data_IF_109222932804
#
_entry.id   IF_109222932804
#
_cell.length_a   1.000
_cell.length_b   1.000
_cell.length_c   1.000
_cell.angle_alpha   90.00
_cell.angle_beta   90.00
_cell.angle_gamma   90.00
#
_symmetry.space_group_name_H-M   'P 1'
#
loop_
_entity.id
_entity.type
_entity.pdbx_description
1 polymer ?
#
# COMPACT_ATOMS: atom_id res chain seq x y z
N UNK A 1 -7.19 -7.90 11.30
CA UNK A 1 -7.77 -8.08 12.09
C UNK A 1 -7.09 -8.06 13.42
N UNK A 2 -5.77 -7.88 13.76
CA UNK A 2 -5.68 -7.31 15.01
C UNK A 2 -5.45 -5.73 15.73
N UNK A 3 -5.05 -4.97 14.58
CA UNK A 3 -4.80 -3.86 14.56
C UNK A 3 -6.53 -2.64 14.70
N UNK A 4 -7.43 -3.70 14.07
CA UNK A 4 -9.04 -2.99 14.15
C UNK A 4 -9.21 -3.72 15.85
N UNK A 5 -9.57 -5.06 16.16
CA UNK A 5 -9.58 -5.46 17.41
C UNK A 5 -8.84 -4.94 18.50
N UNK A 6 -7.66 -4.14 18.21
CA UNK A 6 -7.07 -3.72 19.37
C UNK A 6 -8.17 -2.08 19.27
N UNK A 7 -7.97 -1.88 18.39
CA UNK A 7 -8.68 -0.13 18.07
C UNK A 7 -10.00 -0.30 18.97
N UNK A 8 -11.13 -1.80 18.61
CA UNK A 8 -11.83 -1.92 18.89
C UNK A 8 -12.17 -2.18 20.64
N UNK A 9 -10.59 -2.85 20.75
CA UNK A 9 -10.75 -3.04 22.18
C UNK A 9 -10.47 -1.91 23.02
N UNK A 10 -9.78 -0.95 22.41
CA UNK A 10 -9.75 0.68 23.09
C UNK A 10 -11.04 1.23 23.04
N UNK A 11 -11.65 1.65 22.29
CA UNK A 11 -12.66 2.21 21.87
C UNK A 11 -14.04 1.48 22.62
N UNK A 12 -14.05 0.16 23.03
CA UNK A 12 -15.06 -0.52 24.27
C UNK A 12 -14.86 -0.04 25.34
N UNK A 13 -13.73 0.59 25.85
CA UNK A 13 -12.95 0.84 27.28
C UNK A 13 -13.66 2.30 27.01
N UNK A 14 -13.85 3.29 26.25
CA UNK A 14 -14.32 4.76 26.06
C UNK A 14 -15.68 4.95 27.07
N UNK A 15 -16.49 3.84 26.81
CA UNK A 15 -18.08 4.07 27.04
C UNK A 15 -18.85 4.46 26.29
N UNK A 16 -18.38 4.93 25.27
CA UNK A 16 -19.29 5.87 23.76
C UNK A 16 -19.87 5.00 22.91
N UNK A 17 -20.89 4.94 22.98
CA UNK A 17 -21.98 4.29 22.23
C UNK A 17 -21.61 4.67 20.82
N UNK A 18 -21.20 4.10 19.58
CA UNK A 18 -21.19 4.81 18.35
C UNK A 18 -21.32 2.87 17.44
N UNK A 19 -21.59 4.16 16.05
CA UNK A 19 -21.33 2.62 14.93
C UNK A 19 -19.93 2.44 14.60
N UNK A 20 -19.73 1.25 13.73
CA UNK A 20 -18.38 0.86 13.17
C UNK A 20 -18.27 0.53 12.14
N UNK A 21 -17.60 1.49 11.10
CA UNK A 21 -17.28 1.28 9.93
C UNK A 21 -15.84 0.78 9.34
N UNK A 22 -15.16 -0.18 9.03
CA UNK A 22 -13.88 -0.96 8.60
C UNK A 22 -13.91 -1.75 7.78
N UNK A 23 -12.24 -1.66 7.03
CA UNK A 23 -12.46 -2.66 5.81
C UNK A 23 -12.49 -4.30 5.82
N UNK A 24 -12.25 -4.73 7.51
CA UNK A 24 -12.42 -6.20 7.84
C UNK A 24 -14.18 -6.60 8.47
N UNK A 25 -14.76 -5.64 8.92
CA UNK A 25 -16.31 -5.43 9.69
C UNK A 25 -17.44 -5.54 9.20
N UNK A 26 -17.10 -5.84 7.71
CA UNK A 26 -18.41 -6.91 7.12
C UNK A 26 -18.05 -6.16 5.58
N UNK A 27 -18.48 -7.67 4.49
CA UNK A 27 -18.71 -7.42 3.08
C UNK A 27 -20.31 -7.04 2.67
N UNK A 28 -20.80 -6.53 3.50
CA UNK A 28 -21.67 -6.00 3.44
C UNK A 28 -22.74 -4.71 4.30
N UNK A 29 -22.09 -3.47 3.24
CA UNK A 29 -22.96 -2.09 4.29
C UNK A 29 -24.13 -2.24 3.39
N UNK A 30 -25.49 -2.89 4.23
CA UNK A 30 -27.16 -2.75 3.87
C UNK A 30 -27.55 -0.92 4.34
N UNK A 31 -27.02 -0.62 5.49
CA UNK A 31 -27.45 0.72 5.47
C UNK A 31 -26.47 1.64 6.38
N UNK A 32 -26.93 2.82 6.32
CA UNK A 32 -26.27 4.10 7.04
C UNK A 32 -26.37 4.32 8.65
N UNK A 33 -25.29 4.50 9.29
CA UNK A 33 -25.59 4.85 10.36
C UNK A 33 -26.47 5.77 10.50
N UNK A 34 -27.35 6.19 11.34
CA UNK A 34 -28.03 7.04 11.80
C UNK A 34 -27.51 7.79 13.07
N UNK A 35 -26.94 7.67 13.58
CA UNK A 35 -26.21 7.91 15.31
C UNK A 35 -24.42 8.29 15.16
N UNK A 36 -23.43 8.42 16.15
CA UNK A 36 -22.30 8.35 15.87
C UNK A 36 -21.62 7.48 15.07
N UNK A 37 -20.38 7.70 14.47
CA UNK A 37 -19.91 6.25 13.90
C UNK A 37 -18.60 6.61 13.68
N UNK A 38 -17.63 5.30 14.43
CA UNK A 38 -16.38 5.17 13.75
C UNK A 38 -16.11 5.11 12.57
N UNK A 39 -14.80 5.64 11.69
CA UNK A 39 -14.95 4.87 10.56
C UNK A 39 -13.36 4.67 10.55
N UNK A 40 -12.48 3.50 10.80
CA UNK A 40 -11.09 2.69 10.70
C UNK A 40 -11.01 2.13 9.85
N UNK A 41 -9.60 2.02 9.16
CA UNK A 41 -8.87 1.57 8.21
C UNK A 41 -7.76 0.85 8.67
N UNK A 42 -8.39 -0.54 9.25
CA UNK A 42 -7.17 -1.45 9.65
C UNK A 42 -6.29 -2.04 8.92
N UNK A 43 -5.27 -1.58 8.78
CA UNK A 43 -3.94 -1.90 7.86
C UNK A 43 -3.77 -3.28 8.51
N UNK A 44 -3.78 -4.42 7.48
CA UNK A 44 -3.43 -5.56 7.78
C UNK A 44 -2.57 -6.48 6.67
N UNK A 45 -0.76 -6.19 7.40
CA UNK A 45 0.38 -6.73 6.87
C UNK A 45 0.43 -8.06 7.27
N UNK A 46 -0.67 -9.21 8.21
CA UNK A 46 -0.40 -10.03 9.05
C UNK A 46 -0.81 -11.59 8.33
N UNK A 47 -1.89 -11.09 6.88
CA UNK A 47 -2.47 -12.18 6.32
C UNK A 47 -1.24 -12.67 5.25
N UNK A 48 -0.59 -13.53 5.43
CA UNK A 48 0.38 -14.02 4.48
C UNK A 48 1.56 -13.07 4.15
N UNK A 49 2.88 -13.07 5.21
CA UNK A 49 3.66 -12.36 4.81
C UNK A 49 4.78 -12.32 4.40
N UNK A 50 4.94 -13.68 3.84
CA UNK A 50 6.37 -14.02 3.03
C UNK A 50 6.33 -13.43 1.73
N UNK A 51 5.52 -12.96 0.98
CA UNK A 51 5.91 -12.32 -0.29
C UNK A 51 6.27 -10.92 0.24
N UNK A 52 5.66 -10.09 1.66
CA UNK A 52 6.21 -9.13 1.82
C UNK A 52 7.71 -9.04 2.34
N UNK A 53 8.21 -10.01 3.07
CA UNK A 53 9.16 -10.36 3.55
C UNK A 53 9.92 -10.57 3.01
N UNK A 54 9.85 -11.86 1.78
CA UNK A 54 10.77 -11.55 0.57
C UNK A 54 11.33 -10.55 -0.19
N UNK A 55 10.44 -9.89 -0.50
CA UNK A 55 11.01 -8.39 -1.28
C UNK A 55 11.44 -7.57 -0.59
N UNK A 56 11.19 -7.59 0.88
CA UNK A 56 11.84 -6.48 1.68
C UNK A 56 13.40 -7.20 2.05
N UNK A 57 13.60 -8.29 1.96
CA UNK A 57 14.59 -8.84 2.43
C UNK A 57 15.52 -8.31 1.25
N UNK A 58 15.18 -8.91 0.01
CA UNK A 58 15.74 -8.87 -1.37
C UNK A 58 16.09 -7.46 -1.36
N UNK A 59 15.01 -6.19 -1.61
CA UNK A 59 15.77 -5.11 -1.44
C UNK A 59 16.83 -4.17 0.11
N UNK A 60 16.22 -4.62 0.80
CA UNK A 60 17.30 -4.54 2.17
C UNK A 60 18.53 -4.88 1.88
N UNK A 61 19.30 -5.66 1.14
CA UNK A 61 20.44 -5.77 1.24
C UNK A 61 21.33 -5.13 -0.51
N UNK A 62 19.96 -3.99 -1.00
CA UNK A 62 20.82 -3.88 -2.63
C UNK A 62 20.28 -2.16 -2.14
N UNK A 63 20.14 -1.37 -1.18
CA UNK A 63 19.74 0.03 -1.42
C UNK A 63 20.06 0.28 0.16
N UNK A 64 20.69 2.04 0.13
CA UNK A 64 21.05 2.24 0.95
C UNK A 64 19.85 2.68 2.38
N UNK A 65 18.47 2.73 2.03
CA UNK A 65 17.80 2.15 2.94
C UNK A 65 16.04 2.49 2.58
N UNK A 66 15.34 1.50 3.68
CA UNK A 66 14.25 1.48 3.11
C UNK A 66 13.34 2.78 4.48
N UNK A 67 12.09 3.12 3.31
CA UNK A 67 10.98 3.89 4.10
C UNK A 67 9.82 3.43 4.18
N UNK A 68 9.02 3.69 5.15
CA UNK A 68 7.41 3.21 4.69
C UNK A 68 6.88 4.09 5.59
N UNK A 69 6.12 5.00 4.46
CA UNK A 69 5.50 6.45 4.93
C UNK A 69 3.98 5.90 5.24
N UNK A 70 3.39 4.49 4.94
CA UNK A 70 1.74 4.65 4.69
C UNK A 70 0.59 4.56 4.39
N UNK A 71 1.24 5.71 3.29
CA UNK A 71 0.34 6.11 2.05
C UNK A 71 0.77 5.85 0.81
N UNK A 72 -0.06 4.75 0.21
CA UNK A 72 0.46 4.70 -1.33
C UNK A 72 0.71 6.36 -2.22
N UNK A 73 0.02 6.89 -2.41
CA UNK A 73 -0.61 7.83 -2.80
C UNK A 73 0.83 8.92 -2.51
N UNK A 74 1.15 8.93 -1.42
CA UNK A 74 2.67 10.38 -0.29
C UNK A 74 3.71 9.53 -1.27
N UNK A 75 3.48 8.19 -1.10
CA UNK A 75 4.98 7.39 -1.61
C UNK A 75 5.32 7.84 -2.97
N UNK A 76 4.08 7.29 -4.02
CA UNK A 76 4.28 7.54 -5.08
C UNK A 76 4.81 9.37 -5.37
N UNK A 77 3.99 9.89 -4.84
CA UNK A 77 4.64 11.40 -4.81
C UNK A 77 6.13 11.50 -4.40
N UNK A 78 6.33 10.72 -3.41
CA UNK A 78 7.56 11.02 -3.07
C UNK A 78 9.09 10.39 -4.58
N UNK A 79 8.23 9.37 -4.98
CA UNK A 79 9.35 8.81 -6.05
C UNK A 79 9.10 9.94 -7.11
N UNK A 80 8.24 10.65 -7.21
CA UNK A 80 7.79 11.60 -8.71
C UNK A 80 8.90 12.74 -8.58
N UNK A 81 9.02 13.16 -7.00
CA UNK A 81 9.78 14.25 -6.84
C UNK A 81 11.19 14.34 -6.59
N UNK A 82 11.83 13.02 -6.65
CA UNK A 82 13.00 12.73 -6.14
C UNK A 82 13.08 12.44 -4.59
N UNK A 83 12.38 12.66 -4.15
CA UNK A 83 12.73 12.38 -2.54
C UNK A 83 12.83 10.69 -2.47
N UNK A 84 12.28 10.12 -3.28
CA UNK A 84 12.42 8.06 -2.99
C UNK A 84 12.97 7.88 -4.21
N UNK A 85 13.68 6.80 -4.92
CA UNK A 85 14.01 6.48 -6.27
C UNK A 85 13.12 5.42 -6.56
N UNK A 86 12.49 4.63 -5.54
CA UNK A 86 11.47 3.46 -5.89
C UNK A 86 10.57 3.32 -5.21
N UNK A 87 10.02 2.75 -5.20
CA UNK A 87 8.52 1.96 -4.54
C UNK A 87 7.89 1.10 -4.79
N UNK A 88 7.73 -0.18 -3.76
CA UNK A 88 6.60 -1.10 -4.06
C UNK A 88 5.63 -1.59 -3.14
N UNK A 89 4.51 -2.00 -3.59
CA UNK A 89 3.90 -2.56 -2.60
C UNK A 89 2.71 -3.55 -3.30
N UNK A 90 2.13 -4.44 -2.36
CA UNK A 90 1.19 -5.65 -2.90
C UNK A 90 0.00 -5.15 -2.31
N UNK A 91 -1.03 -5.82 -2.30
CA UNK A 91 -2.49 -6.18 -2.32
C UNK A 91 -3.39 -4.51 -2.41
N UNK A 92 -2.80 -3.50 -3.10
CA UNK A 92 -3.32 -2.11 -3.77
C UNK A 92 -4.68 -1.98 -4.24
N UNK A 93 -5.40 -1.30 -4.16
CA UNK A 93 -6.63 -1.25 -4.56
C UNK A 93 -6.41 0.32 -5.66
N UNK A 94 -7.75 -0.06 -6.55
CA UNK A 94 -7.07 1.08 -7.74
C UNK A 94 -7.26 2.70 -6.73
N UNK A 95 -7.83 3.08 -6.13
CA UNK A 95 -8.18 4.17 -5.43
C UNK A 95 -6.64 4.49 -4.65
N UNK A 96 -5.80 3.86 -3.99
CA UNK A 96 -4.39 3.98 -3.88
C UNK A 96 -3.16 4.63 -5.11
N UNK A 97 -3.51 3.74 -5.73
CA UNK A 97 -2.34 4.22 -7.02
C UNK A 97 -2.44 5.02 -8.09
N UNK A 98 -4.09 5.06 -8.19
CA UNK A 98 -4.43 5.51 -9.69
C UNK A 98 -3.96 7.10 -9.65
N UNK A 99 -4.13 7.83 -8.74
CA UNK A 99 -3.99 9.52 -8.61
C UNK A 99 -2.26 9.14 -8.48
N UNK A 100 -1.37 8.75 -8.12
CA UNK A 100 -0.17 8.65 -7.59
C UNK A 100 0.53 8.21 -8.48
N UNK A 101 0.16 7.24 -8.93
CA UNK A 101 0.47 6.75 -11.18
C UNK A 101 0.29 7.91 -11.50
N UNK A 102 -0.77 8.63 -12.26
CA UNK A 102 -0.39 9.39 -13.18
C UNK A 102 0.54 10.63 -12.60
N UNK A 103 0.75 11.15 -11.80
CA UNK A 103 1.87 11.96 -11.07
C UNK A 103 3.07 11.91 -11.61
N UNK A 104 3.50 10.15 -10.95
CA UNK A 104 4.57 9.73 -11.72
C UNK A 104 4.87 9.62 -12.95
N UNK A 105 3.98 9.32 -13.66
CA UNK A 105 4.22 8.92 -15.24
C UNK A 105 4.57 10.52 -15.76
N UNK A 106 4.03 11.51 -15.33
CA UNK A 106 3.82 12.92 -16.09
C UNK A 106 5.13 13.64 -15.45
N UNK A 107 6.21 12.86 -14.37
CA UNK A 107 7.53 13.10 -14.09
C UNK A 107 8.00 12.47 -14.52
N UNK A 108 7.58 11.85 -15.52
CA UNK A 108 8.83 10.84 -16.27
C UNK A 108 8.89 8.96 -15.66
N UNK A 109 9.19 9.21 -14.27
CA UNK A 109 8.50 7.95 -13.62
C UNK A 109 7.77 6.91 -14.58
N UNK A 110 8.30 5.39 -13.94
CA UNK A 110 8.06 4.41 -14.76
C UNK A 110 7.39 3.68 -13.32
N UNK A 111 6.01 2.49 -14.06
CA UNK A 111 5.26 1.50 -13.05
C UNK A 111 4.89 0.15 -13.83
N UNK A 112 5.50 -0.80 -13.27
CA UNK A 112 4.83 -2.07 -13.55
C UNK A 112 5.06 -3.11 -12.53
N UNK A 113 3.92 -4.44 -13.05
CA UNK A 113 3.61 -5.31 -12.19
C UNK A 113 5.26 -5.41 -11.56
N UNK A 114 5.13 -7.02 -10.80
CA UNK A 114 6.83 -7.40 -10.40
C UNK A 114 7.72 -7.98 -11.70
N UNK A 115 6.79 -8.28 -12.76
CA UNK A 115 7.13 -9.11 -13.63
C UNK A 115 7.32 -8.58 -15.03
N UNK A 116 7.75 -7.30 -14.71
CA UNK A 116 8.04 -5.94 -15.87
C UNK A 116 6.63 -5.63 -17.06
N UNK A 117 5.61 -6.56 -16.73
CA UNK A 117 4.51 -5.99 -17.15
C UNK A 117 4.10 -4.65 -17.33
N UNK A 118 3.64 -3.85 -18.42
CA UNK A 118 2.70 -2.46 -17.82
C UNK A 118 1.73 -2.70 -16.69
N UNK A 119 1.84 -2.06 -15.81
CA UNK A 119 0.73 -1.80 -14.46
C UNK A 119 -0.31 -1.02 -14.50
N UNK A 120 -1.04 -1.76 -13.81
CA UNK A 120 -2.73 -1.12 -13.78
C UNK A 120 -3.23 -1.09 -12.44
N UNK A 121 -3.79 -0.25 -12.39
CA UNK A 121 -4.43 -0.08 -10.62
C UNK A 121 -5.34 -1.24 -10.05
N UNK A 122 -5.61 -1.82 -11.78
CA UNK A 122 -6.45 -3.45 -11.14
C UNK A 122 -5.40 -4.38 -10.75
N UNK A 123 -4.12 -4.67 -11.01
CA UNK A 123 -3.18 -5.46 -10.84
C UNK A 123 -2.74 -5.25 -8.89
N UNK A 124 -2.47 -6.41 -8.58
CA UNK A 124 -2.45 -6.41 -7.12
C UNK A 124 -1.09 -6.10 -6.22
N UNK A 125 -0.35 -5.82 -7.50
CA UNK A 125 1.05 -4.99 -6.96
C UNK A 125 1.81 -4.16 -7.95
N UNK A 126 2.02 -3.02 -7.43
CA UNK A 126 3.27 -2.19 -8.28
C UNK A 126 4.55 -2.05 -7.51
N UNK A 127 5.56 -1.76 -8.81
CA UNK A 127 6.95 -1.69 -8.61
C UNK A 127 7.01 -0.08 -9.38
N UNK A 128 7.19 1.40 -8.81
CA UNK A 128 7.19 2.14 -9.40
C UNK A 128 8.50 3.07 -9.16
N UNK A 129 9.30 3.71 -10.12
CA UNK A 129 10.53 4.17 -9.67
C UNK A 129 10.52 5.96 -10.69
N UNK A 130 11.31 6.06 -10.32
CA UNK A 130 12.27 8.16 -10.98
C UNK A 130 12.39 7.24 -12.50
N UNK A 131 12.15 6.77 -12.91
CA UNK A 131 12.05 5.98 -14.55
C UNK A 131 13.83 5.63 -14.79
N UNK A 132 14.85 6.34 -13.77
CA UNK A 132 16.43 5.90 -13.80
C UNK A 132 16.72 4.69 -13.88
N UNK A 133 16.36 3.82 -12.34
CA UNK A 133 16.61 2.83 -11.77
C UNK A 133 15.77 1.45 -12.27
N UNK A 134 14.70 1.98 -13.03
CA UNK A 134 13.49 1.12 -13.39
C UNK A 134 14.02 -0.27 -13.54
N UNK A 135 14.89 -0.74 -14.43
CA UNK A 135 15.83 -1.84 -14.82
C UNK A 135 16.56 -3.00 -13.58
N UNK A 136 17.12 -2.37 -12.67
CA UNK A 136 17.65 -2.34 -11.74
C UNK A 136 17.25 -3.06 -10.51
N UNK A 137 16.20 -2.25 -10.42
CA UNK A 137 15.11 -2.40 -9.17
C UNK A 137 14.20 -3.70 -9.95
N UNK A 138 13.81 -3.42 -10.79
CA UNK A 138 12.60 -4.83 -11.25
C UNK A 138 13.29 -6.18 -10.89
N UNK A 139 14.75 -6.45 -11.85
CA UNK A 139 15.50 -7.41 -11.62
C UNK A 139 15.50 -7.81 -10.45
N UNK A 140 15.66 -7.20 -9.35
CA UNK A 140 15.76 -8.14 -8.29
C UNK A 140 14.26 -8.69 -7.54
N UNK A 141 12.89 -8.42 -8.48
CA UNK A 141 11.97 -9.12 -8.18
C UNK A 141 11.91 -9.92 -8.67
N UNK A 142 12.38 -9.82 -10.50
CA UNK A 142 12.26 -10.78 -11.31
C UNK A 142 12.99 -12.52 -10.63
N UNK A 143 14.09 -11.94 -9.62
CA UNK A 143 15.22 -12.87 -9.18
C UNK A 143 13.86 -13.53 -7.86
N UNK A 144 13.00 -13.31 -7.68
CA UNK A 144 12.44 -13.92 -6.32
C UNK A 144 11.20 -14.58 -6.82
N UNK A 145 11.32 -14.31 -8.10
CA UNK A 145 9.85 -15.18 -8.45
C UNK A 145 9.72 -16.85 -9.18
#
# INVERSE_FOLDING_TARGET
>A
ISSENTILAMLNKTGVQADFIAEKSHFTYTKTPTGPAWIIDPLDVRKKPAKVMAAFKAVLIRVQGIRRAGAVALDLAYVACGRMDGFWEIKLKPWDTAAGQLILEEAGGKTSDFSGNAYSPFVPEILATNGLIHKELLSIFIDML
#
